data_IF_002732516825
#
_entry.id   IF_002732516825
#
_cell.length_a   1.000
_cell.length_b   1.000
_cell.length_c   1.000
_cell.angle_alpha   90.00
_cell.angle_beta   90.00
_cell.angle_gamma   90.00
#
_symmetry.space_group_name_H-M   'P 1'
#
loop_
_entity.id
_entity.type
_entity.pdbx_description
1 polymer ?
#
# COMPACT_ATOMS: atom_id res chain seq x y z
N UNK A 1 12.12 -15.01 8.22
CA UNK A 1 11.42 -16.53 7.59
C UNK A 1 11.60 -17.82 8.62
N UNK A 2 10.80 -18.36 8.00
CA UNK A 2 10.74 -19.61 9.16
C UNK A 2 10.46 -20.72 8.18
N UNK A 3 11.10 -22.43 8.74
CA UNK A 3 11.04 -23.13 7.70
C UNK A 3 9.14 -24.03 7.67
N UNK A 4 8.46 -23.62 8.89
CA UNK A 4 7.73 -24.21 9.62
C UNK A 4 7.74 -25.70 9.73
N UNK A 5 6.59 -26.22 10.03
CA UNK A 5 6.43 -27.67 11.09
C UNK A 5 6.57 -28.91 10.07
N UNK A 6 6.26 -28.49 8.89
CA UNK A 6 6.26 -29.74 8.24
C UNK A 6 7.33 -29.85 7.08
N UNK A 7 7.43 -28.86 6.39
CA UNK A 7 8.81 -28.75 5.69
C UNK A 7 10.06 -28.98 6.19
N UNK A 8 11.28 -29.85 5.59
CA UNK A 8 12.52 -29.52 5.96
C UNK A 8 13.41 -28.61 5.24
N UNK A 9 13.37 -27.97 4.60
CA UNK A 9 14.10 -26.44 3.50
C UNK A 9 13.27 -25.95 4.12
N UNK A 10 13.91 -25.07 3.60
CA UNK A 10 13.29 -23.59 3.47
C UNK A 10 13.83 -23.35 1.69
N UNK A 11 12.80 -22.84 1.13
CA UNK A 11 12.75 -22.89 -0.22
C UNK A 11 12.30 -21.40 -0.67
N UNK A 12 11.49 -20.66 0.18
CA UNK A 12 11.54 -18.91 0.24
C UNK A 12 12.73 -18.59 0.38
N UNK A 13 12.90 -17.38 -0.54
CA UNK A 13 13.85 -16.41 -0.08
C UNK A 13 13.60 -15.10 -0.07
N UNK A 14 14.17 -13.86 0.07
CA UNK A 14 13.97 -13.03 0.80
C UNK A 14 15.07 -11.64 0.46
N UNK A 15 14.74 -10.28 0.07
CA UNK A 15 15.58 -9.20 -0.16
C UNK A 15 15.47 -8.07 0.24
N UNK A 16 16.19 -7.38 1.37
CA UNK A 16 15.80 -6.05 1.69
C UNK A 16 17.15 -4.73 1.66
N UNK A 17 16.71 -4.09 0.79
CA UNK A 17 17.86 -2.95 0.16
C UNK A 17 16.84 -1.61 1.31
N UNK A 18 17.51 -1.12 2.11
CA UNK A 18 17.21 0.11 2.83
C UNK A 18 17.67 1.41 1.99
N UNK A 19 18.13 1.32 1.21
CA UNK A 19 18.88 2.33 0.56
C UNK A 19 19.56 2.09 -0.54
N UNK A 20 18.78 1.87 -1.56
CA UNK A 20 19.51 1.75 -2.77
C UNK A 20 20.48 2.57 -3.40
N UNK A 21 20.68 4.11 -2.83
CA UNK A 21 21.81 4.81 -3.41
C UNK A 21 23.45 3.79 -2.40
N UNK A 22 23.08 2.99 -1.58
CA UNK A 22 23.85 2.31 -0.88
C UNK A 22 23.89 0.57 -1.55
N UNK A 23 25.09 -0.07 -2.06
CA UNK A 23 25.41 -1.02 -2.57
C UNK A 23 24.71 -2.43 -1.08
N UNK A 24 24.68 -2.03 -0.24
CA UNK A 24 24.32 -3.01 1.14
C UNK A 24 23.08 -3.62 0.95
N UNK A 25 22.84 -4.88 0.63
CA UNK A 25 21.66 -5.54 0.76
C UNK A 25 21.60 -6.92 2.16
N UNK A 26 21.09 -6.03 2.93
CA UNK A 26 21.50 -6.69 4.32
C UNK A 26 19.88 -6.82 4.83
N UNK A 27 19.92 -8.14 5.52
CA UNK A 27 18.69 -8.41 6.52
C UNK A 27 18.65 -7.26 8.04
N UNK A 28 17.75 -6.80 8.17
CA UNK A 28 17.69 -5.58 8.89
C UNK A 28 18.00 -6.66 10.36
N UNK A 29 18.89 -6.24 11.56
CA UNK A 29 18.77 -6.59 12.68
C UNK A 29 18.37 -5.26 13.63
N UNK A 30 17.70 -4.27 13.32
CA UNK A 30 17.39 -3.26 13.91
C UNK A 30 16.29 -2.15 13.03
N UNK A 31 14.94 -2.43 13.69
CA UNK A 31 14.06 -1.59 13.18
C UNK A 31 14.21 0.26 13.26
N UNK A 32 15.59 0.60 13.29
CA UNK A 32 15.60 1.81 13.11
C UNK A 32 15.66 2.59 12.24
N UNK A 33 14.57 3.76 12.24
CA UNK A 33 14.09 4.60 10.94
C UNK A 33 15.33 5.14 10.07
N UNK A 34 15.17 5.01 9.44
CA UNK A 34 16.13 5.85 7.74
C UNK A 34 14.99 6.95 7.39
N UNK A 35 16.16 7.68 6.64
CA UNK A 35 15.62 8.23 5.46
C UNK A 35 16.18 7.86 4.39
N UNK A 36 15.12 7.82 3.50
CA UNK A 36 15.17 7.20 2.06
C UNK A 36 16.15 8.27 1.21
N UNK A 37 17.08 7.47 0.36
CA UNK A 37 18.20 8.10 -0.17
C UNK A 37 17.27 8.18 -2.15
N UNK A 38 18.15 8.90 -2.86
CA UNK A 38 17.28 9.52 -4.03
C UNK A 38 16.76 8.30 -4.74
N UNK A 39 17.34 7.00 -4.78
CA UNK A 39 16.73 5.96 -5.36
C UNK A 39 15.97 5.02 -4.68
N UNK A 40 15.51 5.23 -3.17
CA UNK A 40 14.52 4.97 -2.33
C UNK A 40 14.82 3.55 -1.68
N UNK A 41 14.39 2.47 -1.23
CA UNK A 41 13.94 1.66 -0.63
C UNK A 41 13.65 0.45 -1.48
N UNK A 42 13.63 -0.74 -1.28
CA UNK A 42 13.56 -2.23 -1.90
C UNK A 42 12.94 -3.36 -0.84
N UNK A 43 12.12 -3.71 -1.33
CA UNK A 43 11.18 -5.41 -0.36
C UNK A 43 11.33 -6.19 -1.87
N UNK A 44 11.54 -7.59 -0.98
CA UNK A 44 10.91 -8.58 -1.76
C UNK A 44 11.35 -9.94 -1.51
N UNK A 45 10.15 -10.82 -1.38
CA UNK A 45 9.70 -12.06 -1.35
C UNK A 45 9.68 -12.90 -2.46
N UNK A 46 10.61 -14.07 -2.28
CA UNK A 46 10.13 -14.79 -3.80
C UNK A 46 10.09 -16.34 -2.96
N UNK A 47 8.68 -17.10 -3.33
CA UNK A 47 8.68 -18.38 -2.46
C UNK A 47 8.86 -19.75 -3.83
N UNK A 48 10.28 -20.22 -3.24
CA UNK A 48 10.46 -21.29 -4.25
C UNK A 48 9.86 -22.43 -4.28
N UNK A 49 9.57 -22.95 -5.50
CA UNK A 49 8.60 -24.26 -5.96
C UNK A 49 9.67 -24.92 -6.45
N UNK A 50 9.43 -26.85 -6.33
CA UNK A 50 10.15 -27.48 -6.76
C UNK A 50 10.19 -28.71 -6.45
N UNK A 51 10.48 -29.67 -6.71
CA UNK A 51 10.73 -31.43 -5.88
C UNK A 51 12.18 -31.04 -5.69
N UNK A 52 12.40 -31.86 -4.33
CA UNK A 52 13.65 -32.23 -4.00
C UNK A 52 15.01 -30.89 -4.19
N UNK A 53 14.65 -29.87 -3.17
CA UNK A 53 16.02 -29.03 -3.33
C UNK A 53 16.01 -27.80 -4.54
N UNK A 54 14.99 -27.79 -5.39
CA UNK A 54 15.13 -26.99 -6.65
C UNK A 54 14.64 -26.07 -6.59
N UNK A 55 13.11 -25.47 -5.17
CA UNK A 55 13.16 -24.17 -5.50
C UNK A 55 13.76 -23.20 -4.92
N UNK A 56 14.17 -23.68 -3.95
CA UNK A 56 15.49 -22.65 -3.52
C UNK A 56 16.64 -22.09 -4.18
N UNK A 57 16.71 -22.82 -5.12
CA UNK A 57 17.58 -22.40 -6.17
C UNK A 57 16.68 -21.27 -7.38
N UNK A 58 15.70 -21.42 -7.53
CA UNK A 58 14.47 -20.59 -8.02
C UNK A 58 14.66 -19.19 -7.41
N UNK A 59 14.43 -19.39 -6.34
CA UNK A 59 13.99 -17.96 -5.43
C UNK A 59 15.26 -17.04 -5.14
N UNK A 60 16.37 -18.20 -5.50
CA UNK A 60 17.89 -17.45 -5.32
C UNK A 60 18.22 -16.76 -6.42
N UNK A 61 17.72 -17.37 -7.60
CA UNK A 61 18.28 -16.87 -8.68
C UNK A 61 17.23 -15.82 -9.09
N UNK A 62 15.73 -15.57 -8.80
CA UNK A 62 15.31 -14.41 -8.79
C UNK A 62 15.68 -13.01 -7.72
N UNK A 63 16.01 -13.40 -6.59
CA UNK A 63 16.42 -12.13 -5.83
C UNK A 63 17.84 -11.99 -6.27
N UNK A 64 18.76 -12.99 -6.68
CA UNK A 64 19.63 -12.24 -7.54
C UNK A 64 19.96 -11.07 -8.40
N UNK A 65 18.96 -11.69 -9.60
CA UNK A 65 18.64 -11.17 -10.85
C UNK A 65 17.95 -9.46 -10.51
N UNK A 66 17.07 -9.70 -9.31
CA UNK A 66 16.42 -8.38 -8.70
C UNK A 66 17.71 -7.44 -8.07
N UNK A 67 18.66 -8.17 -7.46
CA UNK A 67 19.83 -6.84 -6.89
C UNK A 67 20.62 -6.88 -7.82
N UNK A 68 21.13 -7.23 -9.08
CA UNK A 68 21.62 -7.01 -10.60
C UNK A 68 20.76 -5.87 -11.18
N UNK A 69 19.87 -5.75 -10.98
CA UNK A 69 18.92 -4.84 -11.74
C UNK A 69 18.66 -3.79 -10.87
N UNK A 70 18.57 -3.58 -9.51
CA UNK A 70 18.53 -2.41 -8.37
C UNK A 70 20.15 -1.59 -8.12
N UNK A 71 20.55 -1.55 -9.02
CA UNK A 71 21.87 -0.56 -9.31
C UNK A 71 21.78 0.49 -9.11
N UNK A 72 22.34 1.62 -8.57
CA UNK A 72 22.32 2.72 -8.89
C UNK A 72 22.95 3.09 -10.30
N UNK A 73 23.13 3.19 -11.18
CA UNK A 73 23.78 2.90 -12.51
C UNK A 73 21.99 2.98 -13.08
N UNK A 74 21.81 1.16 -13.47
CA UNK A 74 20.12 0.90 -13.82
C UNK A 74 19.08 2.39 -13.30
N UNK A 75 19.44 2.54 -11.98
CA UNK A 75 18.14 3.05 -11.84
C UNK A 75 18.37 4.61 -12.32
N UNK A 76 19.25 5.11 -12.29
CA UNK A 76 19.65 6.66 -13.04
C UNK A 76 19.36 6.90 -14.07
N UNK A 77 18.57 6.14 -14.85
CA UNK A 77 17.81 6.27 -15.87
C UNK A 77 16.31 5.98 -15.86
N UNK A 78 15.92 6.42 -14.75
CA UNK A 78 14.53 5.87 -14.04
C UNK A 78 14.19 7.05 -13.42
N UNK A 79 15.13 7.38 -12.73
CA UNK A 79 15.23 8.46 -11.25
C UNK A 79 15.89 9.42 -11.78
N UNK A 80 15.44 11.01 -11.94
CA UNK A 80 16.23 12.18 -11.98
C UNK A 80 17.09 12.33 -10.62
N UNK A 81 17.78 13.53 -10.89
CA UNK A 81 18.90 13.92 -9.93
C UNK A 81 18.35 14.25 -8.36
N UNK A 82 16.64 14.86 -8.53
CA UNK A 82 16.02 14.94 -7.09
C UNK A 82 15.11 14.00 -6.86
N UNK A 83 15.93 12.33 -7.29
CA UNK A 83 14.90 11.26 -6.73
C UNK A 83 13.35 11.50 -7.51
N UNK A 84 13.17 11.71 -8.52
CA UNK A 84 11.73 11.54 -9.26
C UNK A 84 11.68 10.85 -10.09
N UNK A 85 10.72 9.28 -10.19
CA UNK A 85 10.76 8.55 -11.27
C UNK A 85 10.39 9.46 -12.58
N UNK A 86 10.87 9.30 -13.75
CA UNK A 86 10.68 10.05 -15.27
C UNK A 86 9.54 9.87 -15.48
N UNK A 87 8.77 8.54 -15.19
CA UNK A 87 7.40 8.37 -15.31
C UNK A 87 6.86 7.09 -14.41
N UNK A 88 5.99 6.68 -14.66
CA UNK A 88 4.89 5.34 -14.08
C UNK A 88 5.49 4.40 -14.62
N UNK A 89 5.08 4.31 -15.70
CA UNK A 89 5.23 4.19 -17.21
C UNK A 89 6.83 3.22 -17.49
N UNK A 90 7.74 4.12 -17.24
CA UNK A 90 8.99 4.02 -16.96
C UNK A 90 9.43 2.92 -15.89
N UNK A 91 8.80 3.11 -14.66
CA UNK A 91 8.93 2.16 -13.48
C UNK A 91 8.29 0.61 -14.12
N UNK A 92 6.63 0.69 -14.48
CA UNK A 92 6.16 -0.07 -14.98
C UNK A 92 7.01 -1.72 -16.09
N UNK A 93 7.59 -0.66 -17.02
CA UNK A 93 8.79 -1.26 -17.77
C UNK A 93 10.00 -1.85 -17.63
N UNK A 94 10.59 -1.21 -16.21
CA UNK A 94 11.73 -1.61 -15.82
C UNK A 94 11.39 -2.33 -14.75
N UNK A 95 10.36 -2.64 -13.81
CA UNK A 95 9.94 -3.84 -13.31
C UNK A 95 9.42 -5.08 -13.99
N UNK A 96 8.95 -4.93 -14.82
CA UNK A 96 8.23 -5.82 -15.66
C UNK A 96 9.40 -5.76 -16.50
N UNK A 97 10.31 -5.62 -16.94
CA UNK A 97 11.72 -6.90 -17.21
C UNK A 97 12.76 -7.21 -16.42
N UNK A 98 12.76 -6.68 -15.18
CA UNK A 98 13.28 -7.06 -14.02
C UNK A 98 12.98 -8.92 -13.80
N UNK A 99 11.54 -8.80 -13.53
CA UNK A 99 10.56 -10.27 -13.45
C UNK A 99 10.66 -10.96 -14.55
N UNK A 100 10.99 -10.55 -15.92
CA UNK A 100 10.82 -11.60 -17.27
C UNK A 100 12.68 -12.20 -17.28
N UNK A 101 13.30 -10.93 -16.62
CA UNK A 101 15.09 -11.30 -16.39
C UNK A 101 14.95 -12.41 -15.88
N UNK A 102 14.55 -12.18 -14.83
CA UNK A 102 14.53 -13.10 -13.34
C UNK A 102 13.44 -14.87 -13.98
N UNK A 103 13.00 -14.77 -14.52
CA UNK A 103 11.91 -16.22 -14.97
C UNK A 103 13.35 -16.35 -16.18
N UNK A 104 13.98 -15.72 -16.86
CA UNK A 104 14.51 -16.44 -18.22
C UNK A 104 15.69 -16.95 -17.86
N UNK A 105 16.34 -16.54 -16.41
CA UNK A 105 17.69 -16.87 -15.89
C UNK A 105 17.74 -18.27 -15.09
N UNK A 106 16.49 -18.27 -14.60
CA UNK A 106 15.44 -19.45 -14.38
C UNK A 106 15.43 -20.70 -15.13
N UNK A 107 14.69 -20.31 -16.18
CA UNK A 107 14.91 -21.70 -17.13
C UNK A 107 15.54 -21.52 -17.71
N UNK A 108 17.00 -20.65 -17.87
CA UNK A 108 18.17 -21.16 -18.52
C UNK A 108 19.01 -22.00 -17.50
N UNK A 109 18.59 -21.83 -16.06
CA UNK A 109 19.27 -22.46 -15.01
C UNK A 109 19.03 -24.13 -14.87
N UNK A 110 17.60 -24.29 -15.60
CA UNK A 110 17.20 -25.67 -15.67
C UNK A 110 17.22 -26.01 -16.45
N UNK A 111 17.81 -25.99 -17.72
CA UNK A 111 18.22 -26.57 -18.68
C UNK A 111 19.92 -27.12 -18.53
N UNK A 112 20.66 -26.25 -17.72
CA UNK A 112 21.58 -26.50 -17.74
C UNK A 112 22.14 -27.65 -16.98
N UNK A 113 21.53 -27.81 -15.92
CA UNK A 113 20.74 -28.50 -14.61
C UNK A 113 19.85 -29.37 -14.64
N UNK A 114 19.85 -30.81 -15.11
CA UNK A 114 18.90 -31.58 -15.03
C UNK A 114 18.18 -32.29 -13.38
N UNK A 115 18.88 -31.57 -12.47
CA UNK A 115 18.43 -31.63 -10.70
C UNK A 115 17.57 -30.53 -10.68
N UNK A 116 17.44 -29.48 -11.19
CA UNK A 116 16.84 -28.42 -11.06
C UNK A 116 15.65 -28.54 -12.16
N UNK A 117 15.09 -29.43 -12.50
CA UNK A 117 14.32 -29.44 -13.96
C UNK A 117 13.02 -29.32 -13.17
N UNK A 118 12.12 -28.20 -13.48
CA UNK A 118 10.73 -28.18 -13.33
C UNK A 118 10.96 -27.18 -12.12
N UNK A 119 11.83 -26.68 -11.69
CA UNK A 119 12.02 -25.38 -10.58
C UNK A 119 11.15 -24.06 -11.18
N UNK A 120 10.78 -23.36 -10.04
CA UNK A 120 9.95 -22.15 -10.69
C UNK A 120 9.99 -21.40 -8.99
N UNK A 121 9.90 -20.50 -9.24
CA UNK A 121 9.31 -19.35 -7.84
C UNK A 121 8.42 -18.16 -8.23
N UNK A 122 7.69 -17.72 -6.89
CA UNK A 122 6.69 -16.70 -6.92
C UNK A 122 7.59 -15.64 -7.31
N UNK A 123 7.19 -14.40 -7.18
CA UNK A 123 8.10 -12.89 -6.87
C UNK A 123 6.93 -11.98 -6.56
N UNK A 124 7.29 -11.31 -5.21
CA UNK A 124 6.37 -9.86 -5.18
C UNK A 124 7.78 -8.94 -4.71
N UNK A 125 7.48 -7.46 -5.62
CA UNK A 125 8.32 -6.61 -5.37
C UNK A 125 7.68 -5.32 -4.58
N UNK A 126 8.26 -4.52 -3.82
CA UNK A 126 8.31 -3.63 -3.64
C UNK A 126 9.04 -2.54 -3.52
N UNK A 127 9.06 -1.21 -4.56
CA UNK A 127 9.75 -0.81 -4.41
C UNK A 127 9.37 0.92 -4.00
N UNK A 128 9.64 1.15 -2.59
CA UNK A 128 9.53 2.65 -1.80
C UNK A 128 10.46 3.97 -2.27
N UNK A 129 9.70 4.90 -3.01
CA UNK A 129 10.09 6.04 -3.62
C UNK A 129 9.48 7.23 -3.18
N UNK A 130 10.05 8.26 -2.40
CA UNK A 130 8.89 8.96 -1.82
C UNK A 130 8.22 8.69 -1.05
N UNK A 131 7.07 9.57 -1.48
CA UNK A 131 5.19 9.29 -1.16
C UNK A 131 4.69 8.34 -1.95
N UNK A 132 5.85 7.41 -2.72
CA UNK A 132 4.89 5.97 -3.26
C UNK A 132 6.17 4.65 -3.32
N UNK A 133 4.88 3.60 -3.62
CA UNK A 133 5.01 2.20 -3.59
C UNK A 133 4.91 2.05 -4.84
N UNK A 134 5.89 0.98 -5.43
CA UNK A 134 5.46 0.48 -7.11
C UNK A 134 5.68 -1.47 -6.39
N UNK A 135 4.54 -1.69 -6.78
CA UNK A 135 4.55 -2.85 -6.42
C UNK A 135 3.96 -3.93 -7.90
N UNK A 136 5.24 -5.03 -8.18
CA UNK A 136 5.32 -6.05 -9.19
C UNK A 136 5.64 -7.03 -8.32
N UNK A 137 4.47 -8.18 -9.63
CA UNK A 137 4.45 -9.60 -8.66
C UNK A 137 3.89 -10.53 -9.69
N UNK A 138 4.42 -11.75 -9.46
CA UNK A 138 4.20 -12.57 -10.48
C UNK A 138 3.67 -14.34 -9.44
N UNK A 139 2.65 -14.95 -9.25
CA UNK A 139 2.00 -16.11 -8.19
C UNK A 139 1.46 -15.33 -6.98
N UNK A 140 1.44 -15.95 -6.16
CA UNK A 140 0.38 -15.99 -4.95
C UNK A 140 1.05 -15.46 -4.10
N UNK A 141 2.20 -14.97 -3.65
CA UNK A 141 2.95 -14.09 -2.55
C UNK A 141 1.99 -12.67 -2.82
N UNK A 142 2.05 -12.20 -1.69
CA UNK A 142 1.07 -10.94 -1.60
C UNK A 142 1.64 -9.86 -1.00
N UNK A 143 1.03 -8.70 -1.46
CA UNK A 143 1.61 -7.36 -0.72
C UNK A 143 0.63 -6.95 -0.17
N UNK A 144 0.48 -6.21 0.86
CA UNK A 144 -0.80 -5.68 1.64
C UNK A 144 -0.40 -4.22 2.48
N UNK A 145 -0.88 -3.23 2.44
CA UNK A 145 -0.50 -2.04 3.15
C UNK A 145 -1.58 -2.07 4.25
N UNK A 146 -1.31 -1.63 5.17
CA UNK A 146 -2.38 -1.44 6.72
C UNK A 146 -1.59 0.42 6.98
N UNK A 147 -3.13 0.50 7.85
CA UNK A 147 -3.16 1.79 8.03
C UNK A 147 -4.16 2.52 9.03
N UNK A 148 -4.10 2.79 10.10
CA UNK A 148 -4.50 2.55 11.60
C UNK A 148 -5.85 3.81 11.18
N UNK A 149 -5.93 4.56 9.68
CA UNK A 149 -7.12 5.57 9.58
C UNK A 149 -7.76 5.25 8.19
N UNK A 150 -6.77 4.20 7.35
CA UNK A 150 -7.65 3.78 6.13
C UNK A 150 -7.68 2.54 6.27
N UNK A 151 -7.41 1.56 7.18
CA UNK A 151 -7.97 0.00 7.04
C UNK A 151 -6.59 -0.70 6.68
N UNK A 152 -7.40 -1.86 6.22
CA UNK A 152 -6.44 -3.12 5.19
C UNK A 152 -6.53 -3.21 3.97
N UNK A 153 -5.42 -3.06 3.35
CA UNK A 153 -6.06 -3.83 1.56
C UNK A 153 -4.43 -4.63 1.07
N UNK A 154 -5.21 -5.39 0.00
CA UNK A 154 -4.37 -6.13 -0.33
C UNK A 154 -3.62 -5.45 -1.88
N UNK A 155 -2.79 -5.20 -2.02
CA UNK A 155 -1.99 -4.47 -3.38
C UNK A 155 -1.89 -5.41 -5.08
N UNK A 156 -1.56 -6.27 -3.84
CA UNK A 156 -1.34 -7.74 -5.22
C UNK A 156 -2.84 -8.67 -5.45
N UNK A 157 -2.69 -9.16 -7.02
CA UNK A 157 -3.92 -9.89 -6.73
C UNK A 157 -3.44 -11.77 -6.71
N UNK A 158 -3.30 -12.53 -6.68
CA UNK A 158 -3.25 -13.57 -6.64
C UNK A 158 -3.44 -13.92 -8.36
N UNK A 159 -2.16 -14.97 -8.96
CA UNK A 159 -2.30 -15.36 -9.99
C UNK A 159 -2.08 -16.68 -9.36
N UNK A 160 -3.72 -17.54 -9.61
CA UNK A 160 -4.16 -18.61 -8.88
C UNK A 160 -5.36 -19.23 -9.28
N UNK A 161 -5.54 -20.37 -9.47
CA UNK A 161 -6.97 -20.77 -9.83
C UNK A 161 -8.05 -20.45 -9.41
N UNK A 162 -8.01 -20.16 -7.91
CA UNK A 162 -9.05 -19.66 -7.13
C UNK A 162 -9.43 -18.53 -7.36
N UNK A 163 -8.55 -17.51 -7.64
CA UNK A 163 -8.42 -16.29 -8.01
C UNK A 163 -9.08 -16.27 -9.66
N UNK A 164 -8.91 -16.78 -10.32
CA UNK A 164 -9.64 -16.82 -11.59
C UNK A 164 -10.97 -17.11 -11.21
N UNK A 165 -11.58 -17.77 -10.59
CA UNK A 165 -12.72 -18.49 -10.61
C UNK A 165 -13.73 -17.25 -9.88
N UNK A 166 -13.09 -16.45 -8.90
CA UNK A 166 -13.62 -15.41 -8.47
C UNK A 166 -13.62 -14.19 -9.18
N UNK A 167 -12.90 -13.89 -10.60
CA UNK A 167 -12.97 -13.56 -11.05
C UNK A 167 -13.85 -13.52 -12.16
N UNK A 168 -14.27 -14.37 -12.75
CA UNK A 168 -15.36 -15.21 -13.85
C UNK A 168 -16.46 -15.61 -12.92
N UNK A 169 -16.90 -15.12 -11.82
CA UNK A 169 -17.46 -15.25 -10.78
C UNK A 169 -18.43 -16.59 -10.44
N UNK A 170 -17.70 -17.53 -10.86
CA UNK A 170 -18.12 -18.94 -10.72
C UNK A 170 -17.76 -18.74 -9.57
N UNK A 171 -16.78 -18.07 -7.93
CA UNK A 171 -16.58 -18.61 -6.87
C UNK A 171 -16.46 -17.44 -5.72
N UNK A 172 -17.42 -17.48 -5.04
CA UNK A 172 -17.55 -16.23 -4.24
C UNK A 172 -16.28 -15.96 -3.33
N UNK A 173 -15.72 -14.83 -3.04
CA UNK A 173 -14.76 -14.29 -2.78
C UNK A 173 -14.17 -15.06 -1.45
N UNK A 174 -15.21 -14.96 -0.18
CA UNK A 174 -15.00 -15.79 0.66
C UNK A 174 -15.08 -16.95 0.74
N UNK A 175 -15.11 -17.81 -0.48
CA UNK A 175 -14.59 -19.42 -0.42
C UNK A 175 -13.63 -19.40 -1.04
N UNK A 176 -12.75 -18.93 -1.19
CA UNK A 176 -11.36 -18.83 -1.84
C UNK A 176 -10.86 -19.39 -1.35
N UNK A 177 -10.28 -18.97 0.03
CA UNK A 177 -9.75 -19.37 1.38
C UNK A 177 -9.75 -21.10 1.61
N UNK A 178 -10.58 -21.49 2.12
CA UNK A 178 -10.88 -22.81 2.14
C UNK A 178 -11.05 -23.42 0.91
N UNK A 179 -10.50 -23.41 -0.47
CA UNK A 179 -11.18 -24.10 -1.61
C UNK A 179 -9.49 -25.13 -1.50
N UNK A 180 -10.51 -26.26 -2.21
CA UNK A 180 -9.35 -27.66 -2.16
C UNK A 180 -8.30 -27.29 -2.95
N UNK A 181 -8.28 -26.30 -4.33
CA UNK A 181 -7.59 -25.76 -4.77
C UNK A 181 -6.96 -24.20 -4.96
N UNK A 182 -6.68 -24.35 -3.56
CA UNK A 182 -6.30 -23.00 -2.92
C UNK A 182 -4.88 -22.54 -3.27
N UNK A 183 -4.25 -24.14 -3.10
CA UNK A 183 -2.59 -23.76 -3.59
C UNK A 183 -1.85 -23.95 -4.97
N UNK A 184 -3.05 -24.28 -6.15
CA UNK A 184 -2.53 -23.88 -7.58
C UNK A 184 -2.65 -22.55 -8.20
N UNK A 185 -1.60 -22.45 -8.29
CA UNK A 185 -1.17 -20.90 -8.69
C UNK A 185 -1.06 -21.16 -10.65
N UNK A 186 -1.25 -20.50 -10.97
CA UNK A 186 -1.34 -20.08 -12.57
C UNK A 186 -0.41 -19.59 -13.40
N UNK A 187 0.28 -18.65 -12.26
CA UNK A 187 1.33 -17.75 -13.19
C UNK A 187 2.80 -17.82 -12.08
N UNK A 188 3.82 -18.17 -12.26
CA UNK A 188 4.97 -18.33 -11.89
C UNK A 188 6.47 -17.91 -12.53
N UNK A 189 7.41 -18.10 -12.15
CA UNK A 189 8.73 -17.77 -12.67
C UNK A 189 9.59 -18.82 -13.10
N UNK A 190 10.14 -19.04 -13.85
CA UNK A 190 11.03 -20.46 -13.98
C UNK A 190 10.00 -21.83 -15.30
N UNK A 191 8.70 -21.32 -15.50
CA UNK A 191 7.72 -22.26 -15.94
C UNK A 191 8.13 -21.99 -18.11
N UNK A 192 9.11 -22.91 -18.75
CA UNK A 192 9.18 -22.94 -19.94
C UNK A 192 8.06 -22.61 -21.25
N UNK A 193 6.97 -22.91 -20.23
CA UNK A 193 5.43 -23.00 -21.11
C UNK A 193 4.40 -21.96 -20.65
N UNK A 194 4.60 -21.33 -19.79
CA UNK A 194 3.69 -20.31 -19.32
C UNK A 194 4.84 -18.87 -18.95
N UNK A 195 5.22 -18.17 -20.14
CA UNK A 195 6.00 -17.32 -19.53
C UNK A 195 5.85 -16.44 -18.52
N UNK A 196 6.31 -15.80 -17.62
CA UNK A 196 6.38 -15.04 -16.74
C UNK A 196 5.36 -13.25 -17.50
N UNK A 197 4.19 -13.44 -16.76
CA UNK A 197 3.71 -11.74 -16.83
C UNK A 197 3.35 -11.14 -15.93
N UNK A 198 4.14 -10.20 -15.09
CA UNK A 198 4.14 -9.79 -13.76
C UNK A 198 3.42 -8.71 -13.99
N UNK A 199 2.01 -8.64 -13.04
CA UNK A 199 0.98 -7.68 -12.66
C UNK A 199 2.44 -6.43 -12.19
N UNK A 200 1.46 -4.86 -12.26
CA UNK A 200 2.13 -3.60 -11.64
C UNK A 200 0.87 -3.10 -10.89
N UNK A 201 1.19 -2.68 -9.55
CA UNK A 201 0.65 -1.80 -8.91
C UNK A 201 1.35 -0.16 -8.64
N UNK A 202 0.88 0.85 -8.97
CA UNK A 202 1.94 1.80 -7.88
C UNK A 202 0.51 2.39 -6.88
N UNK A 203 1.25 2.75 -5.75
CA UNK A 203 0.00 3.16 -4.49
C UNK A 203 1.30 4.63 -3.45
N UNK A 204 -0.06 5.70 -3.80
CA UNK A 204 0.39 6.56 -2.96
C UNK A 204 0.45 6.59 -1.19
N UNK A 205 1.90 6.67 -1.03
CA UNK A 205 1.82 5.92 0.53
C UNK A 205 1.41 7.39 1.74
N UNK A 206 1.03 7.02 2.53
CA UNK A 206 0.40 8.18 3.48
C UNK A 206 1.41 7.49 4.96
N UNK A 207 1.51 8.74 5.56
CA UNK A 207 2.30 8.39 7.15
C UNK A 207 1.41 7.74 8.00
N UNK A 208 2.31 6.43 8.54
CA UNK A 208 2.19 5.36 9.29
C UNK A 208 1.66 4.22 8.74
N UNK A 209 1.66 4.05 7.31
CA UNK A 209 1.39 2.84 6.58
C UNK A 209 2.49 1.95 6.86
N UNK A 210 1.83 0.97 6.98
CA UNK A 210 2.48 -0.16 7.10
C UNK A 210 2.50 -1.82 6.41
N UNK A 211 3.67 -1.44 4.97
CA UNK A 211 3.53 -2.67 4.16
C UNK A 211 4.14 -3.97 4.65
N UNK A 212 3.30 -4.81 4.32
CA UNK A 212 3.84 -6.57 4.47
C UNK A 212 3.54 -6.78 2.89
N UNK A 213 4.75 -7.96 2.93
CA UNK A 213 5.01 -8.83 1.73
C UNK A 213 5.10 -9.98 2.42
N UNK A 214 4.31 -10.99 1.78
CA UNK A 214 4.55 -12.29 2.36
C UNK A 214 4.72 -13.34 1.16
N UNK A 215 4.95 -14.73 1.84
CA UNK A 215 4.92 -15.91 1.01
C UNK A 215 3.37 -16.40 1.33
N UNK A 216 2.62 -17.69 1.17
CA UNK A 216 1.49 -18.10 1.00
C UNK A 216 1.56 -18.66 2.44
N UNK A 217 2.71 -19.53 2.79
CA UNK A 217 2.96 -19.93 4.11
C UNK A 217 2.25 -18.80 5.64
N UNK A 218 1.93 -17.52 4.83
CA UNK A 218 1.48 -16.74 5.82
C UNK A 218 -0.37 -16.71 5.30
N UNK A 219 -0.41 -16.27 4.24
CA UNK A 219 -1.55 -15.82 3.51
C UNK A 219 -2.65 -16.98 3.04
N UNK A 220 -1.44 -18.00 3.22
CA UNK A 220 -2.51 -19.29 3.11
C UNK A 220 -3.07 -20.10 3.89
N UNK A 221 -2.45 -19.83 5.31
CA UNK A 221 -2.79 -20.08 6.80
C UNK A 221 -3.58 -19.45 7.00
N UNK A 222 -3.58 -18.22 6.89
CA UNK A 222 -4.32 -16.83 8.38
C UNK A 222 -5.17 -16.28 7.37
N UNK A 223 -6.24 -15.90 7.68
CA UNK A 223 -7.11 -15.30 7.03
C UNK A 223 -6.97 -13.68 7.23
N UNK A 224 -7.24 -13.08 6.31
CA UNK A 224 -7.00 -11.10 6.06
C UNK A 224 -6.88 -10.89 7.16
N UNK A 225 -8.45 -11.37 7.86
CA UNK A 225 -8.61 -10.55 8.85
C UNK A 225 -7.81 -10.63 10.07
N UNK A 226 -7.21 -11.82 10.03
CA UNK A 226 -6.47 -12.10 11.25
C UNK A 226 -4.81 -11.69 11.03
N UNK A 227 -4.76 -10.99 10.02
CA UNK A 227 -3.15 -10.64 9.87
C UNK A 227 -3.12 -9.39 9.93
N UNK A 228 -4.76 -8.49 9.60
CA UNK A 228 -5.10 -7.67 9.75
C UNK A 228 -5.06 -6.65 11.69
N UNK A 229 -5.66 -7.81 12.32
CA UNK A 229 -5.43 -8.00 13.75
C UNK A 229 -3.99 -7.76 14.68
N UNK A 230 -3.49 -8.64 13.78
CA UNK A 230 -1.65 -9.06 14.64
C UNK A 230 -1.28 -7.65 14.09
N UNK A 231 -1.12 -7.70 12.80
CA UNK A 231 -0.76 -5.98 12.15
C UNK A 231 -1.07 -4.55 13.35
N UNK A 232 -2.29 -3.83 13.78
CA UNK A 232 -3.32 -3.51 14.26
C UNK A 232 -2.53 -3.47 15.78
N UNK A 233 -2.91 -4.51 16.66
CA UNK A 233 -2.53 -4.73 17.72
C UNK A 233 -0.69 -4.10 17.93
N UNK A 234 -0.09 -4.76 16.85
CA UNK A 234 1.23 -4.59 17.09
C UNK A 234 2.22 -3.64 16.15
N UNK A 235 1.27 -2.20 15.33
CA UNK A 235 1.82 -1.21 14.58
C UNK A 235 3.09 -0.97 15.30
N UNK A 236 3.25 -0.36 17.29
CA UNK A 236 4.20 0.60 17.22
C UNK A 236 5.94 -0.36 17.64
N UNK A 237 5.30 -2.00 17.24
CA UNK A 237 6.62 -2.71 16.96
C UNK A 237 6.56 -3.91 16.50
N UNK A 238 7.15 -3.36 15.29
CA UNK A 238 7.54 -4.67 14.11
C UNK A 238 8.21 -5.51 14.12
N UNK A 239 9.40 -5.79 15.09
CA UNK A 239 9.63 -7.15 15.80
C UNK A 239 8.92 -8.09 16.23
N UNK A 240 7.45 -7.57 16.90
CA UNK A 240 6.76 -8.04 17.90
C UNK A 240 5.27 -8.64 16.67
N UNK A 241 5.18 -7.73 15.87
CA UNK A 241 4.62 -8.07 14.67
C UNK A 241 5.18 -9.07 13.93
N UNK A 242 6.32 -8.96 13.31
CA UNK A 242 6.48 -10.28 12.66
C UNK A 242 6.44 -11.50 13.39
N UNK A 243 6.72 -11.37 14.97
CA UNK A 243 6.60 -12.67 15.76
C UNK A 243 5.26 -13.13 15.71
N UNK A 244 4.76 -12.28 16.01
CA UNK A 244 2.76 -13.00 16.48
C UNK A 244 2.35 -13.34 14.61
N UNK A 245 2.69 -12.62 13.78
CA UNK A 245 2.43 -13.22 12.62
C UNK A 245 3.12 -14.45 12.24
N UNK A 246 4.85 -15.04 12.37
CA UNK A 246 5.32 -15.92 12.04
C UNK A 246 4.58 -17.42 13.00
N UNK A 247 4.16 -16.56 14.13
CA UNK A 247 3.28 -17.45 15.57
C UNK A 247 2.13 -18.19 14.80
N UNK A 248 1.25 -17.33 14.48
CA UNK A 248 -0.04 -17.30 13.68
C UNK A 248 -0.25 -18.21 12.97
N UNK A 249 0.69 -17.84 12.24
CA UNK A 249 0.98 -18.99 10.91
C UNK A 249 1.34 -20.45 11.56
N UNK A 250 2.47 -20.73 12.51
CA UNK A 250 2.55 -21.81 12.56
C UNK A 250 1.53 -22.44 13.85
N UNK A 251 0.62 -22.13 14.75
CA UNK A 251 -0.37 -22.64 15.40
C UNK A 251 -1.79 -23.02 14.28
N UNK A 252 -1.64 -22.50 13.10
CA UNK A 252 -2.50 -22.54 11.75
C UNK A 252 -2.10 -23.92 10.80
N UNK A 253 -0.79 -24.48 11.28
CA UNK A 253 -0.59 -26.18 11.07
C UNK A 253 1.08 -25.60 10.39
N UNK A 254 1.18 -24.37 10.06
CA UNK A 254 2.79 -24.50 9.63
C UNK A 254 3.34 -25.35 8.55
N UNK A 255 2.61 -24.98 7.67
CA UNK A 255 2.45 -26.71 6.62
C UNK A 255 3.71 -26.66 5.62
N UNK A 256 3.61 -25.21 5.48
CA UNK A 256 4.87 -24.45 4.32
C UNK A 256 6.13 -23.24 4.83
N UNK A 257 6.95 -23.06 3.97
CA UNK A 257 7.98 -21.80 4.40
C UNK A 257 7.27 -20.76 4.40
N UNK A 258 7.76 -20.29 5.26
CA UNK A 258 6.64 -18.68 6.07
C UNK A 258 7.49 -17.51 5.87
N UNK A 259 7.82 -16.75 5.22
CA UNK A 259 8.63 -15.74 4.59
C UNK A 259 7.71 -14.12 5.14
N UNK A 260 8.23 -13.02 5.70
CA UNK A 260 7.45 -12.00 5.97
C UNK A 260 8.34 -10.77 6.03
N UNK A 261 8.22 -9.63 5.43
CA UNK A 261 8.75 -8.58 5.16
C UNK A 261 7.95 -7.08 5.32
N UNK A 262 8.07 -6.96 6.84
CA UNK A 262 7.76 -5.62 7.17
C UNK A 262 8.33 -4.36 7.08
N UNK A 263 7.61 -2.99 6.34
CA UNK A 263 8.56 -1.93 6.24
C UNK A 263 7.26 -0.82 6.85
N UNK A 264 7.29 -0.12 8.07
CA UNK A 264 6.55 1.23 8.51
C UNK A 264 6.82 2.41 7.73
N UNK A 265 6.02 3.18 6.97
CA UNK A 265 5.94 4.61 6.46
C UNK A 265 5.98 5.43 7.45
N UNK A 266 7.28 6.58 7.37
CA UNK A 266 6.66 7.57 8.38
C UNK A 266 7.22 9.14 7.14
N UNK A 267 6.12 9.13 7.18
CA UNK A 267 6.13 10.91 6.12
C UNK A 267 6.85 11.82 6.93
N UNK A 268 8.18 12.71 6.48
CA UNK A 268 8.23 14.02 7.34
C UNK A 268 7.18 14.58 6.43
N UNK A 269 6.53 15.66 7.51
CA UNK A 269 5.65 16.56 7.07
C UNK A 269 7.01 17.98 6.40
N UNK A 270 6.58 17.74 5.16
CA UNK A 270 7.29 18.34 4.44
C UNK A 270 6.83 20.13 4.30
N UNK A 271 6.23 20.39 5.03
CA UNK A 271 5.46 21.78 5.07
C UNK A 271 6.38 22.31 6.14
N UNK A 272 6.92 23.74 5.93
CA UNK A 272 7.34 24.24 6.53
C UNK A 272 6.37 25.15 8.00
N UNK A 273 6.58 24.47 9.48
CA UNK A 273 6.15 24.41 10.60
C UNK A 273 6.01 26.33 10.44
N UNK A 274 5.23 26.96 9.67
CA UNK A 274 5.30 28.39 10.29
C UNK A 274 4.53 28.46 11.34
N UNK A 275 5.41 28.75 12.51
CA UNK A 275 5.14 29.26 13.85
C UNK A 275 4.27 30.32 13.63
N UNK A 276 2.85 29.97 13.32
CA UNK A 276 2.12 31.10 13.75
C UNK A 276 1.83 31.15 15.10
N UNK A 277 2.42 32.11 15.77
CA UNK A 277 1.80 32.27 17.64
C UNK A 277 0.42 31.96 17.66
N UNK A 278 0.68 30.89 18.86
CA UNK A 278 -0.19 30.60 18.94
C UNK A 278 -1.85 31.40 19.80
N UNK A 279 -2.56 31.47 18.67
CA UNK A 279 -3.82 32.22 19.06
C UNK A 279 -4.25 30.88 19.35
N UNK A 280 -4.56 30.39 20.64
CA UNK A 280 -5.82 29.26 20.96
C UNK A 280 -7.06 28.99 19.84
N UNK A 281 -7.02 28.69 18.85
CA UNK A 281 -8.73 28.40 18.60
C UNK A 281 -8.95 26.89 18.91
N UNK A 282 -9.47 26.42 20.28
CA UNK A 282 -9.85 25.69 20.61
C UNK A 282 -11.11 25.06 19.85
N UNK A 283 -10.64 23.76 19.08
CA UNK A 283 -11.32 22.94 17.93
C UNK A 283 -13.44 23.48 18.35
N UNK A 284 -14.38 23.78 17.32
CA UNK A 284 -15.40 23.52 17.81
C UNK A 284 -16.42 22.72 18.62
N UNK A 285 -16.40 23.19 19.94
CA UNK A 285 -17.44 22.12 20.62
C UNK A 285 -18.87 22.12 19.95
N UNK A 286 -18.87 20.76 18.81
CA UNK A 286 -20.12 20.60 18.06
C UNK A 286 -21.81 20.43 19.23
N UNK A 287 -21.51 20.50 20.44
CA UNK A 287 -22.45 20.40 21.29
C UNK A 287 -22.85 22.32 21.71
N UNK A 288 -21.94 22.67 21.55
CA UNK A 288 -22.21 23.93 22.05
C UNK A 288 -22.80 24.91 20.46
N UNK A 289 -22.00 24.40 19.46
CA UNK A 289 -22.97 24.94 18.03
C UNK A 289 -24.32 24.69 18.22
N UNK A 290 -24.79 23.49 18.14
CA UNK A 290 -25.72 22.87 18.26
C UNK A 290 -26.70 23.39 19.21
N UNK A 291 -26.19 24.11 20.11
CA UNK A 291 -26.90 24.75 21.24
C UNK A 291 -27.07 26.33 20.90
N UNK A 292 -26.05 26.82 20.31
CA UNK A 292 -26.62 28.05 19.92
C UNK A 292 -27.43 27.84 18.07
N UNK A 293 -27.27 27.17 17.91
CA UNK A 293 -28.20 27.29 16.09
C UNK A 293 -29.74 27.26 16.89
N UNK A 294 -29.67 26.37 17.87
CA UNK A 294 -31.23 25.91 19.17
C UNK A 294 -31.81 27.09 18.51
N UNK A 295 -30.75 28.13 19.69
CA UNK A 295 -31.29 29.22 20.44
C UNK A 295 -31.76 30.42 19.31
N UNK A 296 -30.80 30.07 17.93
CA UNK A 296 -31.07 31.11 16.69
C UNK A 296 -32.68 30.57 16.45
N UNK A 297 -32.95 28.97 16.54
CA UNK A 297 -33.79 29.60 16.21
C UNK A 297 -34.99 29.37 16.27
N UNK A 298 -34.98 29.37 18.27
CA UNK A 298 -35.96 29.28 19.01
C UNK A 298 -36.67 31.26 18.51
N UNK A 299 -34.84 31.97 18.65
CA UNK A 299 -35.20 33.31 18.60
C UNK A 299 -35.84 34.17 17.29
N UNK A 300 -35.82 33.33 16.69
CA UNK A 300 -36.43 33.55 14.80
C UNK A 300 -37.76 32.89 14.94
N UNK A 301 -38.43 32.34 15.59
CA UNK A 301 -39.83 31.52 15.85
C UNK A 301 -40.71 32.75 16.63
N UNK A 302 -39.93 32.93 17.40
CA UNK A 302 -40.44 33.95 18.92
C UNK A 302 -40.81 35.36 17.87
N UNK A 303 -39.72 36.03 17.17
CA UNK A 303 -39.75 37.00 16.14
C UNK A 303 -40.99 36.98 15.63
N UNK A 304 -40.76 35.54 14.30
CA UNK A 304 -42.07 35.34 13.83
C UNK A 304 -43.09 35.77 14.10
N UNK A 305 -43.28 35.12 15.30
CA UNK A 305 -44.84 35.22 16.23
C UNK A 305 -45.60 36.57 16.54
N UNK A 306 -44.34 37.68 16.87
CA UNK A 306 -44.50 38.66 17.36
C UNK A 306 -44.63 39.00 16.45
N UNK A 307 -44.28 39.49 15.33
CA UNK A 307 -44.59 39.99 14.01
C UNK A 307 -45.64 39.70 12.97
N UNK A 308 -46.15 38.53 13.55
CA UNK A 308 -47.10 37.60 12.87
C UNK A 308 -48.75 38.10 13.34
N UNK A 309 -48.40 38.93 14.82
CA UNK A 309 -49.20 39.15 15.86
C UNK A 309 -49.88 40.74 15.80
N UNK A 310 -48.48 41.25 15.58
CA UNK A 310 -48.10 43.13 15.49
C UNK A 310 -48.39 43.35 13.63
N UNK A 311 -49.03 43.35 12.92
CA UNK A 311 -48.86 43.24 11.97
C UNK A 311 -48.60 45.19 11.07
N UNK A 312 -48.88 46.24 11.78
CA UNK A 312 -48.25 47.04 11.72
C UNK A 312 -46.85 47.57 11.84
N UNK A 313 -46.10 46.63 12.96
CA UNK A 313 -44.77 46.38 13.00
C UNK A 313 -44.16 45.79 11.53
N UNK A 314 -44.63 44.70 11.66
CA UNK A 314 -44.60 43.81 9.88
C UNK A 314 -44.06 44.90 8.90
N UNK A 315 -44.99 45.59 8.49
CA UNK A 315 -44.88 46.34 7.53
C UNK A 315 -43.67 47.20 7.14
N UNK A 316 -43.46 47.82 9.16
CA UNK A 316 -42.25 48.85 9.17
C UNK A 316 -41.05 48.34 8.77
N UNK A 317 -40.89 46.40 9.27
CA UNK A 317 -39.47 45.99 9.17
C UNK A 317 -39.64 45.72 7.33
N UNK A 318 -40.45 45.39 6.61
CA UNK A 318 -40.60 44.91 5.06
C UNK A 318 -39.90 46.09 4.53
N UNK A 319 -40.47 46.96 4.76
CA UNK A 319 -39.91 48.65 4.26
C UNK A 319 -38.62 48.86 4.39
N UNK A 320 -37.98 48.42 5.65
CA UNK A 320 -36.34 48.22 6.26
C UNK A 320 -35.49 47.47 5.05
N UNK A 321 -36.04 45.93 5.26
CA UNK A 321 -35.56 45.11 4.27
C UNK A 321 -35.43 45.39 2.73
N UNK A 322 -36.18 46.30 2.25
CA UNK A 322 -36.55 46.66 0.74
C UNK A 322 -35.46 47.66 0.33
N UNK A 323 -35.44 48.44 1.63
CA UNK A 323 -34.53 49.61 1.65
C UNK A 323 -32.59 49.06 1.50
N UNK A 324 -32.30 47.82 2.16
CA UNK A 324 -31.08 47.11 2.18
C UNK A 324 -31.08 46.90 1.02
N UNK A 325 -31.70 45.62 0.33
CA UNK A 325 -31.52 45.13 -0.88
C UNK A 325 -30.91 46.21 -1.84
N UNK A 326 -31.43 47.63 -1.97
CA UNK A 326 -31.24 48.41 -2.86
C UNK A 326 -30.03 49.12 -2.55
N UNK A 327 -29.67 49.34 -1.33
CA UNK A 327 -28.22 49.42 -1.20
C UNK A 327 -26.99 48.35 -1.81
N UNK A 328 -27.16 47.48 -1.54
CA UNK A 328 -26.30 46.05 -1.59
C UNK A 328 -26.11 45.96 -3.46
N UNK A 329 -27.47 46.38 -4.05
CA UNK A 329 -27.19 46.21 -5.52
C UNK A 329 -26.31 47.48 -6.00
N UNK A 330 -26.45 48.68 -5.42
CA UNK A 330 -25.75 49.73 -6.05
C UNK A 330 -24.36 50.04 -5.63
N UNK A 331 -23.90 48.60 -4.73
CA UNK A 331 -22.18 48.67 -4.29
C UNK A 331 -21.98 47.52 -5.25
N UNK A 332 -22.66 46.76 -5.69
CA UNK A 332 -21.80 45.55 -6.52
C UNK A 332 -21.50 46.32 -8.28
N UNK A 333 -21.79 47.43 -8.56
CA UNK A 333 -22.19 47.58 -10.16
C UNK A 333 -21.08 48.97 -10.48
N UNK A 334 -20.42 49.36 -9.01
CA UNK A 334 -19.37 50.41 -9.41
C UNK A 334 -18.01 49.77 -9.30
N UNK A 335 -17.83 48.44 -9.66
CA UNK A 335 -16.40 48.07 -9.23
C UNK A 335 -16.20 47.17 -10.80
N UNK A 336 -16.94 47.69 -11.78
CA UNK A 336 -16.74 46.84 -12.86
C UNK A 336 -16.33 47.88 -14.35
N UNK A 337 -15.83 49.39 -13.87
CA UNK A 337 -15.29 50.21 -14.80
C UNK A 337 -13.81 50.67 -14.26
N UNK A 338 -12.45 50.16 -14.74
CA UNK A 338 -11.66 50.54 -15.02
C UNK A 338 -10.77 49.52 -15.33
N UNK A 339 -10.81 48.76 -16.66
CA UNK A 339 -9.31 48.34 -17.06
C UNK A 339 -8.97 47.77 -18.54
N UNK A 340 -9.14 49.50 -19.39
CA UNK A 340 -9.01 49.29 -20.75
C UNK A 340 -8.00 50.75 -20.93
N UNK A 341 -6.67 50.21 -21.14
CA UNK A 341 -5.55 51.08 -22.01
C UNK A 341 -4.64 50.55 -21.29
#
# INVERSE_FOLDING_TARGET
TNVGLVRKNNEDNFVVNRDLCQSEWIIPQSIEPISLGRYGSILVVADGMGGTNAGEVASAIAIETVQNAFTPENLGDIVTQEGIVTSEEAVEEFLSRTVKTADLNIVNASKEDSSTQGMGTTIVIAWILNDKAYISWCGDSRCYVFNGNSGFCRLSKDHSYVQDLVDQGKLDPENAFDHPYSNIITRCLGDPTNRSNPDFRSYNLKDGDTLLLCSDGLCGLCHDEEIMQIIEENQDDLMTCKDRLIEAALEAGGYDNITIVLCHIMLQDTEPKVKLNNTVFSKPNHHKIRKILLLLLVLALAAGFYLYRNPQQYAKWKTILYQADTVLVTETDTTNTTLTD
#
